data_IF_820310984772
#
_entry.id   IF_820310984772
#
_cell.length_a   1.000
_cell.length_b   1.000
_cell.length_c   1.000
_cell.angle_alpha   90.00
_cell.angle_beta   90.00
_cell.angle_gamma   90.00
#
_symmetry.space_group_name_H-M   'P 1'
#
loop_
_entity.id
_entity.type
_entity.pdbx_description
1 polymer ?
#
# COMPACT_ATOMS: atom_id res chain seq x y z
N UNK A 1 -28.42 41.40 71.11
CA UNK A 1 -28.52 41.07 69.60
C UNK A 1 -27.98 40.08 69.61
N UNK A 2 -28.74 38.77 69.61
CA UNK A 2 -28.15 37.76 69.89
C UNK A 2 -27.77 37.61 68.16
N UNK A 3 -26.83 36.87 68.12
CA UNK A 3 -26.09 36.38 66.59
C UNK A 3 -26.41 34.74 66.28
N UNK A 4 -27.22 34.91 65.14
CA UNK A 4 -27.72 32.93 64.75
C UNK A 4 -26.71 32.97 64.05
N UNK A 5 -26.01 32.07 64.17
CA UNK A 5 -25.25 31.00 63.00
C UNK A 5 -26.01 29.98 62.33
N UNK A 6 -26.01 30.10 61.09
CA UNK A 6 -26.91 29.62 60.14
C UNK A 6 -25.87 28.61 59.59
N UNK A 7 -25.61 26.92 59.88
CA UNK A 7 -25.18 26.24 59.23
C UNK A 7 -25.15 25.90 57.35
N UNK A 8 -23.99 26.30 57.23
CA UNK A 8 -24.21 25.74 55.31
C UNK A 8 -23.97 24.29 55.34
N UNK A 9 -24.70 23.60 54.59
CA UNK A 9 -24.59 21.88 54.75
C UNK A 9 -23.84 22.13 53.42
N UNK A 10 -22.80 21.79 53.01
CA UNK A 10 -22.73 21.35 51.70
C UNK A 10 -22.50 19.67 50.93
N UNK A 11 -23.77 19.70 50.52
CA UNK A 11 -23.89 18.44 49.59
C UNK A 11 -22.62 18.22 49.04
N UNK A 12 -22.02 17.46 48.96
CA UNK A 12 -20.64 16.32 47.98
C UNK A 12 -21.88 15.35 47.17
N UNK A 13 -22.19 16.04 46.06
CA UNK A 13 -22.80 14.69 45.60
C UNK A 13 -21.27 14.50 45.10
N UNK A 14 -21.04 13.17 45.09
CA UNK A 14 -20.30 12.23 44.22
C UNK A 14 -20.88 11.27 43.83
N UNK A 15 -21.02 12.10 42.54
CA UNK A 15 -21.64 11.51 41.34
C UNK A 15 -20.65 10.63 40.69
N UNK A 16 -20.80 9.28 40.66
CA UNK A 16 -20.24 8.42 39.83
C UNK A 16 -20.78 7.97 38.78
N UNK A 17 -20.72 9.07 38.12
CA UNK A 17 -20.69 8.85 36.67
C UNK A 17 -19.56 7.57 36.42
N UNK A 18 -19.90 7.28 35.70
CA UNK A 18 -18.71 5.98 35.37
C UNK A 18 -18.39 7.35 34.07
N UNK A 19 -16.93 7.32 33.83
CA UNK A 19 -16.16 7.28 32.70
C UNK A 19 -17.06 6.95 30.92
N UNK A 20 -17.52 7.57 30.33
CA UNK A 20 -17.93 6.30 29.23
C UNK A 20 -16.45 5.56 28.95
N UNK A 21 -16.95 4.41 29.30
CA UNK A 21 -15.47 3.44 28.54
C UNK A 21 -15.33 3.65 27.30
N UNK A 22 -14.68 4.02 27.16
CA UNK A 22 -14.11 4.42 25.26
C UNK A 22 -13.93 2.54 24.81
N UNK A 23 -14.21 2.04 25.56
CA UNK A 23 -13.51 0.44 25.46
C UNK A 23 -15.11 -0.23 25.73
N UNK A 24 -15.52 -1.34 24.86
CA UNK A 24 -16.23 -1.84 24.72
C UNK A 24 -15.63 -3.44 25.09
N UNK A 25 -15.12 -4.51 25.63
CA UNK A 25 -14.51 -5.56 25.96
C UNK A 25 -15.55 -6.52 25.59
N UNK A 26 -15.83 -7.59 25.23
CA UNK A 26 -16.45 -8.75 25.20
C UNK A 26 -15.65 -10.14 24.60
N UNK A 27 -15.46 -11.14 25.31
CA UNK A 27 -15.23 -12.61 25.39
C UNK A 27 -15.26 -13.24 26.64
N UNK A 28 -14.42 -14.32 26.02
CA UNK A 28 -13.98 -15.73 26.60
C UNK A 28 -13.17 -15.28 27.82
N UNK A 29 -13.57 -15.31 28.96
CA UNK A 29 -12.55 -15.12 30.34
C UNK A 29 -11.24 -14.93 29.96
N UNK A 30 -10.71 -16.62 29.97
CA UNK A 30 -9.57 -16.57 30.09
C UNK A 30 -8.45 -16.03 28.31
N UNK A 31 -9.37 -15.85 27.65
CA UNK A 31 -8.73 -15.41 26.53
C UNK A 31 -8.42 -13.61 27.02
N UNK A 32 -9.65 -12.65 27.57
CA UNK A 32 -9.77 -11.70 28.01
C UNK A 32 -8.51 -11.31 28.76
N UNK A 33 -8.05 -12.02 30.08
CA UNK A 33 -6.75 -11.75 30.71
C UNK A 33 -5.62 -12.09 30.34
N UNK A 34 -5.40 -12.71 29.60
CA UNK A 34 -3.83 -12.91 28.73
C UNK A 34 -3.52 -11.36 27.99
N UNK A 35 -4.93 -11.39 26.83
CA UNK A 35 -4.64 -10.21 25.89
C UNK A 35 -4.74 -8.98 26.81
N UNK A 36 -5.34 -8.68 27.27
CA UNK A 36 -5.02 -7.76 28.67
C UNK A 36 -3.99 -7.37 29.36
N UNK A 37 -3.33 -8.25 29.73
CA UNK A 37 -1.69 -8.26 30.40
C UNK A 37 -0.53 -8.38 29.53
N UNK A 38 -1.29 -8.64 28.07
CA UNK A 38 -0.36 -8.17 26.95
C UNK A 38 -0.27 -6.41 26.46
N UNK A 39 -1.46 -6.14 26.39
CA UNK A 39 -1.61 -5.01 26.05
C UNK A 39 -1.01 -3.99 27.72
N UNK A 40 -1.30 -4.26 28.27
CA UNK A 40 -0.88 -3.23 29.96
C UNK A 40 0.41 -3.49 29.91
N UNK A 41 1.09 -4.59 30.02
CA UNK A 41 2.84 -4.72 29.86
C UNK A 41 3.34 -4.21 28.62
N UNK A 42 2.70 -3.55 27.65
CA UNK A 42 3.35 -3.15 26.46
C UNK A 42 3.52 -1.54 26.94
N UNK A 43 3.25 -0.99 27.83
CA UNK A 43 3.27 0.46 28.07
C UNK A 43 2.64 1.08 26.89
N UNK A 44 2.04 0.83 25.97
CA UNK A 44 1.54 1.68 24.67
C UNK A 44 0.48 2.49 25.30
N UNK A 45 0.94 4.00 24.80
CA UNK A 45 0.16 5.15 24.90
C UNK A 45 -0.86 5.44 23.07
N UNK A 46 -1.74 4.44 22.96
CA UNK A 46 -2.25 4.37 21.37
C UNK A 46 -3.31 3.89 21.47
N UNK A 47 -4.46 3.92 20.36
CA UNK A 47 -6.00 3.47 20.15
C UNK A 47 -5.75 2.08 19.13
N UNK A 48 -6.67 1.30 19.85
CA UNK A 48 -6.35 -0.25 19.34
C UNK A 48 -7.94 -0.69 18.95
N UNK A 49 -7.65 -1.74 17.85
CA UNK A 49 -8.68 -2.40 17.66
C UNK A 49 -8.48 -3.74 17.20
N UNK A 50 -8.92 -5.04 18.05
CA UNK A 50 -8.97 -5.68 17.81
C UNK A 50 -10.46 -6.66 17.57
N UNK A 51 -10.50 -7.75 16.95
CA UNK A 51 -11.55 -8.57 16.90
C UNK A 51 -11.21 -10.22 16.52
N UNK A 52 -11.11 -10.95 17.39
CA UNK A 52 -11.18 -12.35 17.22
C UNK A 52 -12.18 -12.97 17.11
N UNK A 53 -12.22 -14.08 15.92
CA UNK A 53 -13.82 -14.69 15.58
C UNK A 53 -12.83 -16.27 15.20
N UNK A 54 -13.96 -17.29 16.26
CA UNK A 54 -13.85 -18.89 15.90
C UNK A 54 -14.19 -18.81 14.23
N UNK A 55 -13.15 -19.33 13.69
CA UNK A 55 -13.53 -19.96 12.24
C UNK A 55 -14.87 -20.98 12.04
N UNK A 56 -14.26 -22.13 13.00
CA UNK A 56 -15.12 -23.53 13.29
C UNK A 56 -16.92 -23.11 13.88
N UNK A 57 -16.95 -21.78 14.01
CA UNK A 57 -18.53 -21.67 15.11
C UNK A 57 -19.10 -19.90 14.87
N UNK A 58 -18.01 -19.41 14.21
CA UNK A 58 -18.33 -18.21 14.30
C UNK A 58 -18.94 -17.12 15.21
N UNK A 59 -18.12 -17.82 16.73
CA UNK A 59 -18.32 -16.91 18.04
C UNK A 59 -16.66 -16.03 18.03
N UNK A 60 -17.50 -14.81 18.57
CA UNK A 60 -16.62 -14.22 18.98
C UNK A 60 -15.51 -14.58 19.94
N UNK A 61 -14.33 -14.74 20.28
CA UNK A 61 -13.35 -15.21 21.49
C UNK A 61 -13.19 -13.82 22.52
N UNK A 62 -13.09 -12.52 21.16
CA UNK A 62 -12.27 -11.19 22.24
C UNK A 62 -12.79 -10.21 20.79
N UNK A 63 -13.16 -9.31 21.33
CA UNK A 63 -13.08 -7.87 20.69
C UNK A 63 -12.34 -6.64 21.97
N UNK A 64 -12.07 -6.11 21.36
CA UNK A 64 -12.04 -4.68 22.08
C UNK A 64 -11.92 -3.08 20.54
N UNK A 65 -12.98 -2.46 20.89
CA UNK A 65 -12.83 -1.59 19.93
C UNK A 65 -13.21 -1.73 18.06
N UNK A 66 -14.04 -3.00 18.01
CA UNK A 66 -14.32 -3.76 16.98
C UNK A 66 -14.96 -2.62 16.24
N UNK A 67 -15.87 -2.20 16.50
CA UNK A 67 -16.51 -1.26 15.43
C UNK A 67 -15.59 0.57 15.53
N UNK A 68 -14.73 0.91 15.64
CA UNK A 68 -14.01 1.99 15.95
C UNK A 68 -13.26 2.53 14.64
N UNK A 69 -13.46 3.54 13.89
CA UNK A 69 -12.25 3.17 12.57
C UNK A 69 -11.06 3.72 13.03
N UNK A 70 -10.23 3.23 11.94
CA UNK A 70 -8.67 3.15 11.96
C UNK A 70 -8.55 3.08 10.67
N UNK A 71 -7.10 3.83 10.44
CA UNK A 71 -6.28 3.48 9.51
C UNK A 71 -5.44 2.38 9.47
N UNK A 72 -6.24 1.49 8.04
CA UNK A 72 -5.76 0.36 7.78
C UNK A 72 -4.24 -0.01 7.11
N UNK A 73 -4.26 0.95 6.62
CA UNK A 73 -2.46 0.81 6.16
C UNK A 73 -2.96 -0.18 5.15
N UNK A 74 -1.64 -1.33 4.50
CA UNK A 74 -1.82 -2.14 3.66
C UNK A 74 -2.62 -3.20 3.90
N UNK A 75 -3.42 -3.10 5.37
CA UNK A 75 -4.80 -4.36 5.58
C UNK A 75 -5.78 -3.65 4.48
N UNK A 76 -5.69 -2.86 4.07
CA UNK A 76 -6.84 -1.77 2.73
C UNK A 76 -6.51 -3.20 1.34
N UNK A 77 -5.38 -4.00 1.64
CA UNK A 77 -5.38 -4.94 0.32
C UNK A 77 -6.22 -5.85 0.06
N UNK A 78 -6.57 -6.33 1.37
CA UNK A 78 -7.88 -7.30 1.79
C UNK A 78 -9.16 -7.36 0.89
N UNK A 79 -9.68 -5.84 0.96
CA UNK A 79 -10.71 -5.43 0.53
C UNK A 79 -10.30 -5.44 -0.75
N UNK A 80 -9.20 -4.68 -1.76
CA UNK A 80 -8.99 -5.14 -3.29
C UNK A 80 -8.83 -6.01 -3.35
N UNK A 81 -8.27 -7.06 -2.84
CA UNK A 81 -8.38 -8.18 -3.44
C UNK A 81 -9.36 -8.99 -3.25
N UNK A 82 -10.54 -9.25 -2.84
CA UNK A 82 -11.90 -9.38 -2.45
C UNK A 82 -12.37 -8.97 -3.95
N UNK A 83 -12.33 -7.53 -3.82
CA UNK A 83 -13.11 -6.85 -5.24
C UNK A 83 -12.70 -7.51 -6.45
N UNK A 84 -11.22 -7.61 -6.72
CA UNK A 84 -10.56 -7.93 -7.84
C UNK A 84 -10.77 -9.43 -7.92
N UNK A 85 -11.10 -10.44 -7.21
CA UNK A 85 -11.14 -11.74 -7.60
C UNK A 85 -13.06 -11.93 -7.91
N UNK A 86 -13.52 -10.93 -6.83
CA UNK A 86 -14.95 -10.74 -7.43
C UNK A 86 -15.52 -10.13 -8.73
N UNK A 87 -14.94 -9.33 -9.37
CA UNK A 87 -14.78 -8.75 -10.64
C UNK A 87 -14.22 -9.20 -11.91
N UNK A 88 -13.02 -9.95 -11.15
CA UNK A 88 -11.79 -10.70 -12.33
C UNK A 88 -12.00 -11.95 -12.44
N UNK A 89 -12.29 -12.53 -11.40
CA UNK A 89 -12.07 -14.22 -10.94
C UNK A 89 -10.38 -14.72 -11.25
N UNK A 90 -10.29 -15.32 -10.48
CA UNK A 90 -8.44 -16.09 -10.34
C UNK A 90 -8.36 -16.81 -11.48
N UNK A 91 -9.08 -16.70 -12.81
CA UNK A 91 -8.73 -17.32 -14.16
C UNK A 91 -8.37 -15.86 -14.93
N UNK A 92 -8.38 -14.88 -14.76
CA UNK A 92 -8.22 -13.38 -15.34
C UNK A 92 -6.69 -13.24 -15.62
N UNK A 93 -6.16 -12.85 -16.97
CA UNK A 93 -5.42 -13.02 -17.33
C UNK A 93 -5.23 -11.25 -18.29
N UNK A 94 -4.02 -10.49 -17.60
CA UNK A 94 -4.04 -9.32 -18.50
C UNK A 94 -2.91 -9.42 -20.14
N UNK A 95 -3.11 -8.68 -20.84
CA UNK A 95 -2.71 -8.92 -21.81
C UNK A 95 -2.43 -7.43 -22.58
N UNK A 96 -1.12 -7.55 -22.60
CA UNK A 96 -0.35 -6.34 -23.61
C UNK A 96 -0.10 -6.90 -24.99
N UNK A 97 -0.62 -6.13 -25.66
CA UNK A 97 -0.94 -6.41 -27.28
C UNK A 97 -0.10 -5.42 -27.98
N UNK A 98 0.04 -5.86 -29.13
CA UNK A 98 0.77 -5.22 -30.53
C UNK A 98 -0.15 -5.24 -31.75
N UNK A 99 -0.24 -3.91 -31.94
CA UNK A 99 -0.90 -3.65 -33.38
C UNK A 99 -0.46 -2.91 -34.24
N UNK A 100 -0.76 -3.83 -35.53
CA UNK A 100 0.02 -2.71 -37.16
C UNK A 100 -0.71 -2.03 -37.45
N UNK A 101 -0.72 -0.63 -37.79
CA UNK A 101 -0.71 0.25 -39.13
C UNK A 101 0.11 0.24 -39.97
N UNK A 102 -0.32 1.24 -40.85
CA UNK A 102 0.62 1.41 -42.13
C UNK A 102 2.10 1.42 -42.07
N UNK A 103 2.26 2.36 -41.19
CA UNK A 103 4.13 2.55 -41.04
C UNK A 103 4.33 2.48 -39.59
N UNK A 104 3.18 2.21 -38.66
CA UNK A 104 2.91 2.75 -37.40
C UNK A 104 2.98 0.94 -36.77
N UNK A 105 3.35 0.82 -35.40
CA UNK A 105 2.92 0.08 -34.03
C UNK A 105 2.94 0.55 -33.20
N UNK A 106 1.80 -0.22 -32.66
CA UNK A 106 0.95 0.47 -31.22
C UNK A 106 1.05 -0.86 -30.48
N UNK A 107 2.31 -0.64 -29.29
CA UNK A 107 1.94 -1.19 -28.07
C UNK A 107 1.05 -1.12 -27.11
N UNK A 108 0.18 -1.28 -26.60
CA UNK A 108 -0.93 -1.04 -25.61
C UNK A 108 -0.90 -2.22 -24.70
N UNK A 109 -1.12 -1.48 -23.53
CA UNK A 109 -1.03 -2.12 -22.25
C UNK A 109 -2.36 -2.59 -21.67
N UNK A 110 -2.45 -3.71 -21.02
CA UNK A 110 -3.41 -4.06 -20.35
C UNK A 110 -3.74 -4.15 -19.15
N UNK A 111 -3.02 -3.09 -18.19
CA UNK A 111 -2.73 -2.97 -16.83
C UNK A 111 -2.39 -4.11 -16.36
N UNK A 112 -1.05 -4.71 -17.01
CA UNK A 112 -0.57 -5.94 -16.47
C UNK A 112 0.54 -5.74 -15.44
N UNK A 113 0.30 -5.72 -14.04
CA UNK A 113 1.16 -5.67 -13.08
C UNK A 113 2.34 -6.05 -13.24
N UNK A 114 2.53 -7.22 -13.41
CA UNK A 114 3.81 -8.54 -13.81
C UNK A 114 4.63 -8.27 -15.05
N UNK A 115 4.44 -7.17 -16.23
CA UNK A 115 5.23 -7.50 -17.02
C UNK A 115 6.64 -7.30 -16.47
N UNK A 116 7.16 -8.09 -17.45
CA UNK A 116 8.89 -8.06 -17.11
C UNK A 116 9.44 -7.30 -18.36
N UNK A 117 11.16 -7.05 -18.24
CA UNK A 117 11.74 -6.85 -19.36
C UNK A 117 11.83 -7.92 -20.53
N UNK A 118 12.22 -9.40 -19.90
CA UNK A 118 12.34 -10.71 -20.76
C UNK A 118 10.73 -10.80 -21.29
N UNK A 119 9.81 -10.74 -20.88
CA UNK A 119 8.27 -10.98 -21.82
C UNK A 119 8.82 -9.66 -22.87
N UNK A 120 8.71 -8.19 -22.38
CA UNK A 120 9.01 -7.56 -23.43
C UNK A 120 10.00 -7.68 -24.90
N UNK A 121 11.19 -8.30 -24.25
CA UNK A 121 11.84 -8.81 -25.39
C UNK A 121 11.71 -9.70 -26.41
N UNK A 122 10.85 -10.96 -25.31
CA UNK A 122 10.24 -11.94 -26.13
C UNK A 122 9.16 -11.26 -27.18
N UNK A 123 8.54 -10.40 -26.70
CA UNK A 123 7.31 -9.71 -27.50
C UNK A 123 7.94 -8.90 -28.83
N UNK A 124 8.72 -7.83 -28.47
CA UNK A 124 10.18 -7.56 -29.37
C UNK A 124 10.22 -8.22 -30.69
N UNK A 125 10.80 -9.65 -30.17
CA UNK A 125 11.44 -10.92 -30.87
C UNK A 125 10.23 -11.08 -31.56
N UNK A 126 9.36 -11.39 -31.53
CA UNK A 126 8.30 -12.11 -31.85
C UNK A 126 7.57 -10.86 -33.04
N UNK A 127 7.32 -9.94 -32.51
CA UNK A 127 6.87 -8.96 -33.30
C UNK A 127 8.13 -8.24 -35.03
N UNK A 128 9.41 -8.58 -34.15
CA UNK A 128 10.21 -8.44 -35.78
C UNK A 128 10.55 -9.03 -36.38
N UNK A 129 10.25 -10.35 -36.29
CA UNK A 129 10.00 -11.49 -37.31
C UNK A 129 9.22 -11.53 -38.20
N UNK A 130 7.92 -10.65 -37.87
CA UNK A 130 6.87 -10.44 -39.09
C UNK A 130 6.93 -9.08 -39.34
N UNK A 131 6.91 -7.67 -38.35
CA UNK A 131 6.86 -6.69 -39.08
C UNK A 131 8.87 -6.40 -39.13
N UNK A 132 9.39 -6.14 -40.13
CA UNK A 132 10.79 -5.44 -40.79
C UNK A 132 11.01 -4.06 -40.75
N UNK A 133 9.87 -3.04 -41.11
CA UNK A 133 10.49 -1.83 -41.45
C UNK A 133 8.97 -1.00 -40.57
N UNK A 134 9.21 -0.03 -39.64
CA UNK A 134 8.33 1.05 -38.97
C UNK A 134 9.02 2.31 -38.95
N UNK A 135 8.15 3.36 -38.70
CA UNK A 135 8.51 4.37 -39.08
C UNK A 135 7.88 5.22 -37.53
N UNK A 136 7.38 4.58 -36.77
CA UNK A 136 6.71 4.62 -35.77
C UNK A 136 6.28 3.76 -34.49
N UNK A 137 6.36 4.24 -33.45
CA UNK A 137 6.25 3.26 -32.43
C UNK A 137 5.03 4.44 -31.73
N UNK A 138 4.08 3.79 -31.06
CA UNK A 138 3.14 4.51 -30.38
C UNK A 138 3.18 3.72 -28.87
N UNK A 139 2.88 3.91 -28.03
CA UNK A 139 3.10 3.51 -26.16
C UNK A 139 1.62 3.99 -25.82
N UNK A 140 0.71 2.80 -25.72
CA UNK A 140 -0.85 3.30 -25.68
C UNK A 140 -1.38 2.54 -24.09
N UNK A 141 -1.18 3.50 -23.25
CA UNK A 141 -1.67 3.32 -21.95
C UNK A 141 -3.33 3.45 -21.46
N UNK A 142 -3.96 4.02 -22.68
CA UNK A 142 -5.51 4.56 -22.37
C UNK A 142 -6.54 3.75 -21.89
N UNK A 143 -6.05 2.44 -21.32
CA UNK A 143 -7.21 1.28 -20.59
C UNK A 143 -7.66 2.22 -19.39
N UNK A 144 -6.41 2.82 -18.62
CA UNK A 144 -6.34 3.50 -17.51
C UNK A 144 -6.48 4.79 -18.01
N UNK A 145 -7.52 5.58 -16.82
CA UNK A 145 -6.98 7.01 -16.62
C UNK A 145 -5.28 7.57 -16.37
N UNK A 146 -5.45 8.83 -16.79
CA UNK A 146 -3.81 9.71 -16.44
C UNK A 146 -3.37 10.30 -15.28
N UNK A 147 -4.32 9.29 -14.40
CA UNK A 147 -3.96 9.58 -12.74
C UNK A 147 -2.66 8.83 -12.29
N UNK A 148 -1.57 9.42 -12.35
CA UNK A 148 -0.52 8.71 -11.80
C UNK A 148 -0.48 8.47 -10.37
N UNK A 149 -0.92 9.07 -9.44
CA UNK A 149 -1.03 8.77 -7.81
C UNK A 149 -2.24 8.60 -7.48
N UNK A 150 -2.25 7.72 -6.66
CA UNK A 150 -3.55 6.84 -5.71
C UNK A 150 -4.18 8.35 -4.77
N UNK A 151 -5.43 9.27 -4.60
CA UNK A 151 -5.88 10.01 -3.81
C UNK A 151 -5.84 9.55 -2.54
N UNK A 152 -5.04 10.81 -1.84
CA UNK A 152 -4.67 10.72 -0.49
C UNK A 152 -2.99 10.22 -1.07
N UNK A 153 -2.36 9.85 -1.42
CA UNK A 153 -0.74 10.00 -1.46
C UNK A 153 -0.10 10.97 -0.91
N UNK A 154 0.88 10.97 -0.34
CA UNK A 154 1.91 12.41 -0.28
C UNK A 154 2.26 12.68 -0.81
N UNK A 155 2.64 14.20 -1.46
CA UNK A 155 3.20 14.89 -2.45
C UNK A 155 5.08 14.28 -1.99
N UNK A 156 5.46 14.14 -0.53
CA UNK A 156 6.81 14.11 -0.37
C UNK A 156 7.36 12.05 0.16
N UNK A 157 6.40 11.62 -0.55
CA UNK A 157 6.82 10.06 -0.49
C UNK A 157 7.97 9.57 -1.24
N UNK A 158 8.30 10.46 -2.28
CA UNK A 158 9.39 10.53 -3.05
C UNK A 158 9.46 9.36 -4.29
N UNK A 159 10.25 8.45 -4.62
CA UNK A 159 11.10 8.14 -5.82
C UNK A 159 11.30 6.40 -4.89
N UNK A 160 10.08 5.73 -3.78
CA UNK A 160 10.44 4.78 -3.37
C UNK A 160 9.65 3.94 -4.29
N UNK A 161 9.72 2.37 -4.48
CA UNK A 161 9.51 1.50 -5.22
C UNK A 161 7.81 1.59 -4.92
N UNK A 162 7.23 1.73 -4.15
CA UNK A 162 5.82 1.38 -3.14
C UNK A 162 4.89 2.38 -3.78
N UNK A 163 5.75 3.45 -3.91
CA UNK A 163 5.36 5.20 -4.52
C UNK A 163 5.31 4.80 -6.37
N UNK A 164 5.46 3.93 -7.04
CA UNK A 164 5.66 3.84 -8.60
C UNK A 164 4.65 4.56 -9.07
N UNK A 165 4.55 5.29 -9.97
CA UNK A 165 3.44 5.60 -10.64
C UNK A 165 2.53 4.70 -11.50
N UNK A 166 1.26 4.87 -11.55
CA UNK A 166 0.43 4.09 -11.98
C UNK A 166 0.29 3.98 -13.59
N UNK A 167 0.11 3.32 -14.35
CA UNK A 167 -0.12 3.33 -15.61
C UNK A 167 -0.52 2.07 -15.96
N UNK A 168 -1.49 1.60 -17.19
CA UNK A 168 -2.08 0.47 -17.84
C UNK A 168 -0.81 0.00 -18.72
N UNK A 169 0.54 0.53 -18.62
CA UNK A 169 1.84 -0.23 -19.40
C UNK A 169 2.75 0.44 -18.89
N UNK A 170 3.05 -0.86 -17.65
CA UNK A 170 4.12 -0.91 -16.85
C UNK A 170 5.21 -1.82 -16.63
N UNK A 171 6.74 -2.00 -17.02
CA UNK A 171 7.30 -2.77 -17.17
C UNK A 171 8.27 -2.52 -15.97
N UNK A 172 8.88 -4.08 -15.50
CA UNK A 172 9.62 -3.69 -14.36
C UNK A 172 9.41 -3.81 -12.79
N UNK A 173 7.93 -3.69 -12.36
CA UNK A 173 7.51 -2.66 -11.01
C UNK A 173 7.20 -1.20 -11.60
N UNK A 174 7.33 -0.68 -12.84
CA UNK A 174 7.73 0.73 -12.95
C UNK A 174 8.58 1.26 -12.59
N UNK A 175 9.60 0.48 -12.20
CA UNK A 175 10.84 0.35 -11.13
C UNK A 175 12.53 0.50 -11.99
N UNK A 176 13.71 0.86 -11.53
CA UNK A 176 14.61 1.50 -11.71
C UNK A 176 15.63 0.51 -10.58
N UNK A 177 16.10 -0.45 -10.67
CA UNK A 177 16.82 -1.26 -9.55
C UNK A 177 18.43 -0.15 -9.54
N UNK A 178 18.93 0.10 -8.67
CA UNK A 178 20.38 0.66 -8.37
C UNK A 178 21.40 -0.30 -7.71
N UNK A 179 22.49 -0.73 -8.59
CA UNK A 179 23.06 -1.43 -8.39
C UNK A 179 24.25 -0.41 -7.51
N UNK A 180 24.53 -0.66 -6.50
CA UNK A 180 25.81 0.16 -6.13
C UNK A 180 26.61 -0.14 -5.27
N UNK A 181 27.80 -0.27 -5.67
CA UNK A 181 29.48 -0.84 -5.74
C UNK A 181 30.54 0.22 -4.91
N UNK A 182 31.14 0.06 -4.42
CA UNK A 182 32.37 1.02 -3.74
C UNK A 182 33.45 0.72 -5.08
N UNK A 183 34.10 2.00 -4.87
CA UNK A 183 34.54 2.38 -5.95
C UNK A 183 35.95 2.09 -5.35
N UNK A 184 37.34 2.94 -5.98
CA UNK A 184 38.42 2.83 -5.46
C UNK A 184 38.33 4.12 -4.15
N UNK A 185 39.34 3.89 -3.17
CA UNK A 185 39.65 4.94 -2.28
C UNK A 185 39.62 6.48 -2.89
N UNK A 186 38.83 7.33 -2.84
CA UNK A 186 38.84 8.75 -2.70
C UNK A 186 38.10 9.03 -4.22
N UNK A 187 37.97 7.66 -4.91
CA UNK A 187 36.88 8.13 -5.98
C UNK A 187 35.19 7.80 -5.62
N UNK A 188 34.60 7.91 -6.83
CA UNK A 188 32.85 7.88 -6.85
C UNK A 188 32.89 6.29 -6.15
N UNK A 189 31.88 6.15 -6.14
CA UNK A 189 30.99 4.91 -6.47
C UNK A 189 30.77 4.17 -7.55
N UNK A 190 30.67 3.15 -7.80
CA UNK A 190 30.39 2.88 -8.87
C UNK A 190 28.70 2.38 -9.01
N UNK A 191 27.71 3.08 -10.07
CA UNK A 191 26.22 2.96 -10.35
C UNK A 191 26.02 2.23 -11.20
N UNK A 192 25.20 0.91 -11.13
CA UNK A 192 24.88 0.17 -12.50
C UNK A 192 23.35 -0.03 -12.36
N UNK A 193 22.11 0.01 -13.39
CA UNK A 193 21.26 -0.49 -13.29
C UNK A 193 20.64 -0.94 -13.94
N UNK A 194 19.79 -1.61 -13.81
CA UNK A 194 18.69 -2.11 -14.47
C UNK A 194 16.87 -1.67 -14.51
N UNK A 195 16.12 -1.72 -15.75
CA UNK A 195 17.31 -1.92 -17.02
C UNK A 195 17.77 -0.38 -17.05
N UNK A 196 18.93 -0.58 -17.86
CA UNK A 196 19.82 -0.02 -18.76
C UNK A 196 19.19 0.66 -19.93
N UNK A 197 19.02 2.24 -20.13
CA UNK A 197 18.04 3.14 -20.50
C UNK A 197 18.85 4.92 -20.46
N UNK A 198 18.20 5.23 -21.74
CA UNK A 198 18.79 6.55 -21.82
C UNK A 198 17.51 7.71 -21.12
N UNK A 199 16.48 6.79 -20.93
CA UNK A 199 15.59 7.38 -20.22
C UNK A 199 15.45 8.77 -18.79
N UNK A 200 16.36 8.25 -18.25
CA UNK A 200 16.68 8.75 -17.06
C UNK A 200 18.67 9.00 -16.91
N UNK A 201 18.96 9.82 -15.92
CA UNK A 201 20.32 10.26 -16.14
C UNK A 201 21.08 10.24 -14.57
N UNK A 202 21.60 9.69 -14.60
CA UNK A 202 22.75 9.44 -13.13
C UNK A 202 23.45 10.66 -13.02
N UNK A 203 23.64 11.11 -11.81
CA UNK A 203 24.31 12.26 -11.21
C UNK A 203 25.41 11.66 -9.54
N UNK A 204 26.38 11.63 -10.35
CA UNK A 204 27.16 10.78 -8.94
C UNK A 204 27.98 11.36 -8.47
N UNK A 205 27.61 12.14 -7.38
CA UNK A 205 28.42 12.92 -6.38
C UNK A 205 28.81 12.08 -4.70
N UNK A 206 29.07 11.02 -5.48
CA UNK A 206 29.48 10.12 -4.13
C UNK A 206 30.64 9.52 -4.10
N UNK A 207 31.47 9.61 -2.47
CA UNK A 207 33.01 9.16 -2.38
C UNK A 207 32.69 7.77 -1.68
N UNK A 208 33.97 6.90 -2.30
CA UNK A 208 34.49 5.82 -1.61
C UNK A 208 35.45 5.85 -0.61
#
# INVERSE_FOLDING_TARGET
MTKRLLPIFLVFILGCTHTPSIYKEQGKQSVKSNIQDIIDSSGLSTNMGIKIVSLKTNKTLYELNANSLFNPASNTKIYTCLAAISFLDTNYKFRTEVYKGEDTIYLVGGGDPDLTLEELDSLAEAVSSQIKDIHKLVIDDTRLDSTLYGEGWMWDEGAWWYSAEISALSVNDNCVDFIITPGKKGAPAIIKTNPSSDYYQISNTSLT
#
